data_IF_397371594844
#
_entry.id   IF_397371594844
#
_cell.length_a   1.000
_cell.length_b   1.000
_cell.length_c   1.000
_cell.angle_alpha   90.00
_cell.angle_beta   90.00
_cell.angle_gamma   90.00
#
_symmetry.space_group_name_H-M   'P 1'
#
loop_
_entity.id
_entity.type
_entity.pdbx_description
1 polymer ?
#
# COMPACT_ATOMS: atom_id res chain seq x y z
N UNK A 1 7.65 1.48 -0.05
CA UNK A 1 8.97 1.77 -0.96
C UNK A 1 9.69 -0.06 -0.59
N UNK A 2 11.37 0.31 -0.52
CA UNK A 2 11.99 -0.66 -0.57
C UNK A 2 11.70 -1.55 0.96
N UNK A 3 11.38 -2.73 1.33
CA UNK A 3 11.76 -3.45 2.90
C UNK A 3 11.94 -4.65 2.42
N UNK A 4 12.92 -4.94 3.13
CA UNK A 4 14.07 -6.06 3.19
C UNK A 4 14.29 -6.68 4.46
N UNK A 5 13.59 -6.23 5.29
CA UNK A 5 13.57 -6.81 6.71
C UNK A 5 12.00 -7.27 7.15
N UNK A 6 11.58 -7.86 7.74
CA UNK A 6 10.24 -8.49 8.60
C UNK A 6 9.83 -8.07 9.41
N UNK A 7 10.68 -6.95 10.46
CA UNK A 7 10.53 -6.34 11.41
C UNK A 7 8.65 -5.37 11.43
N UNK A 8 8.72 -4.52 10.06
CA UNK A 8 7.27 -3.78 9.89
C UNK A 8 6.41 -4.82 9.50
N UNK A 9 6.05 -6.11 9.16
CA UNK A 9 5.19 -7.47 9.20
C UNK A 9 5.09 -7.77 10.61
N UNK A 10 6.20 -8.26 11.52
CA UNK A 10 6.24 -8.82 12.53
C UNK A 10 5.24 -7.62 13.57
N UNK A 11 6.05 -5.88 13.55
CA UNK A 11 5.15 -5.39 14.30
C UNK A 11 3.65 -5.73 13.84
N UNK A 12 3.24 -5.41 12.71
CA UNK A 12 1.39 -5.92 12.14
C UNK A 12 1.14 -6.73 12.65
N UNK A 13 1.45 -7.89 13.14
CA UNK A 13 0.44 -9.02 13.22
C UNK A 13 1.15 -8.89 14.75
N UNK A 14 1.98 -8.71 15.50
CA UNK A 14 1.89 -8.48 16.94
C UNK A 14 0.78 -7.89 17.40
N UNK A 15 0.65 -6.85 16.86
CA UNK A 15 -0.78 -5.72 17.00
C UNK A 15 -1.74 -6.11 16.89
N UNK A 16 -2.60 -7.54 16.80
CA UNK A 16 -3.52 -8.04 16.29
C UNK A 16 -3.92 -7.81 15.14
N UNK A 17 -3.30 -7.71 13.79
CA UNK A 17 -3.68 -7.51 12.57
C UNK A 17 -2.68 -8.24 11.89
N UNK A 18 -2.94 -8.71 10.41
CA UNK A 18 -2.36 -9.46 9.39
C UNK A 18 -1.57 -8.59 8.24
N UNK A 19 -0.73 -8.68 7.13
CA UNK A 19 -0.44 -7.71 6.33
C UNK A 19 -0.98 -8.79 5.01
N UNK A 20 -2.52 -8.48 4.37
CA UNK A 20 -3.18 -9.57 3.39
C UNK A 20 -2.54 -9.23 2.12
N UNK A 21 -1.80 -7.75 1.91
CA UNK A 21 -1.29 -7.70 0.22
C UNK A 21 -0.43 -6.47 0.78
N UNK A 22 0.93 -6.44 -0.69
CA UNK A 22 1.54 -5.55 -0.11
C UNK A 22 2.19 -4.66 -1.61
N UNK A 23 2.32 -3.96 -1.14
CA UNK A 23 2.96 -2.91 -2.62
C UNK A 23 4.93 -2.32 -2.54
N UNK A 24 5.29 -3.37 -1.85
CA UNK A 24 6.90 -3.27 -1.88
C UNK A 24 7.67 -3.26 -3.31
N UNK A 25 8.44 -2.84 -3.58
CA UNK A 25 9.32 -2.13 -4.87
C UNK A 25 9.80 -3.63 -4.93
N UNK A 26 10.55 -4.25 -4.31
CA UNK A 26 11.04 -5.79 -4.47
C UNK A 26 9.97 -6.85 -4.10
N UNK A 27 8.82 -6.57 -3.74
CA UNK A 27 7.50 -7.18 -3.59
C UNK A 27 6.39 -7.43 -4.73
N UNK A 28 5.23 -7.46 -4.34
CA UNK A 28 4.71 -7.32 -5.60
C UNK A 28 4.34 -6.20 -6.34
N UNK A 29 4.51 -5.06 -6.53
CA UNK A 29 4.62 -3.97 -7.33
C UNK A 29 5.54 -4.61 -8.93
N UNK A 30 6.52 -5.16 -9.16
CA UNK A 30 7.02 -5.58 -10.46
C UNK A 30 6.26 -6.93 -11.11
N UNK A 31 5.31 -7.94 -10.01
CA UNK A 31 4.87 -9.57 -10.34
C UNK A 31 3.49 -9.09 -10.67
N UNK A 32 2.37 -7.57 -10.48
CA UNK A 32 1.01 -8.11 -10.55
C UNK A 32 0.25 -8.60 -11.70
N UNK A 33 1.11 -8.15 -12.54
CA UNK A 33 0.22 -7.91 -14.14
C UNK A 33 0.87 -9.48 -14.50
N UNK A 34 -0.21 -10.36 -15.52
CA UNK A 34 0.46 -11.17 -16.84
C UNK A 34 0.75 -10.36 -17.75
N UNK A 35 2.43 -10.91 -17.85
CA UNK A 35 3.10 -10.46 -19.49
C UNK A 35 2.30 -11.39 -20.59
N UNK A 36 1.51 -10.47 -21.52
CA UNK A 36 1.00 -11.34 -22.64
C UNK A 36 1.64 -11.14 -23.81
N UNK A 37 2.71 -11.43 -24.62
CA UNK A 37 3.40 -11.38 -25.45
C UNK A 37 2.42 -11.56 -26.87
N UNK A 38 3.04 -11.05 -28.21
CA UNK A 38 2.89 -11.05 -29.53
C UNK A 38 3.49 -10.89 -29.89
N UNK A 39 3.50 -12.04 -31.61
CA UNK A 39 4.19 -11.70 -32.72
C UNK A 39 4.68 -11.01 -33.18
N UNK A 40 3.96 -9.65 -33.12
CA UNK A 40 4.38 -8.40 -34.05
C UNK A 40 5.56 -7.71 -33.68
N UNK A 41 6.10 -7.45 -32.54
CA UNK A 41 7.19 -7.20 -32.27
C UNK A 41 8.17 -8.23 -31.36
N UNK A 42 9.37 -7.39 -31.47
CA UNK A 42 10.76 -8.39 -30.60
C UNK A 42 10.25 -8.54 -28.62
N UNK A 43 10.63 -9.55 -28.60
CA UNK A 43 10.22 -9.67 -27.28
C UNK A 43 10.63 -9.01 -25.77
N UNK A 44 12.06 -8.24 -26.37
CA UNK A 44 12.50 -7.59 -25.40
C UNK A 44 11.69 -6.03 -25.40
N UNK A 45 11.47 -6.02 -26.58
CA UNK A 45 10.84 -4.66 -26.61
C UNK A 45 9.60 -5.37 -25.70
N UNK A 46 8.44 -5.61 -25.94
CA UNK A 46 7.60 -6.15 -25.68
C UNK A 46 7.63 -5.95 -24.16
N UNK A 47 8.68 -6.73 -22.98
CA UNK A 47 8.92 -6.21 -22.08
C UNK A 47 9.25 -5.51 -21.51
N UNK A 48 9.94 -4.81 -21.86
CA UNK A 48 10.40 -3.06 -21.67
C UNK A 48 9.24 -2.48 -21.49
N UNK A 49 8.83 -2.64 -22.47
CA UNK A 49 7.33 -1.25 -22.75
C UNK A 49 5.94 -1.69 -21.52
N UNK A 50 5.80 -3.21 -21.46
CA UNK A 50 5.32 -3.65 -20.27
C UNK A 50 5.59 -3.32 -19.13
N UNK A 51 6.80 -3.47 -18.32
CA UNK A 51 7.31 -3.04 -17.53
C UNK A 51 7.55 -1.40 -17.28
N UNK A 52 7.95 -0.42 -18.26
CA UNK A 52 7.46 0.72 -18.64
C UNK A 52 5.81 1.02 -17.61
N UNK A 53 5.27 0.74 -19.02
CA UNK A 53 4.28 1.03 -19.15
C UNK A 53 3.27 0.87 -17.81
N UNK A 54 3.01 -0.61 -17.14
CA UNK A 54 2.26 -0.96 -16.06
C UNK A 54 3.26 -0.61 -14.84
N UNK A 55 4.24 0.05 -14.69
CA UNK A 55 5.14 0.21 -13.77
C UNK A 55 4.17 1.35 -12.38
N UNK A 56 4.10 1.15 -11.22
CA UNK A 56 2.97 1.86 -10.15
C UNK A 56 4.34 2.11 -9.48
N UNK A 57 5.68 2.27 -9.78
CA UNK A 57 6.36 3.52 -8.88
C UNK A 57 6.04 4.97 -9.31
N UNK A 58 6.50 5.85 -8.04
CA UNK A 58 5.89 7.30 -7.92
C UNK A 58 7.02 7.30 -8.65
N UNK A 59 8.14 7.62 -9.31
CA UNK A 59 8.54 7.83 -9.81
C UNK A 59 8.40 8.70 -11.62
N UNK A 60 7.26 8.30 -11.52
CA UNK A 60 6.36 7.89 -12.56
C UNK A 60 5.02 9.36 -12.34
N UNK A 61 5.26 10.66 -11.93
CA UNK A 61 4.62 11.84 -11.67
C UNK A 61 3.62 12.32 -12.93
N UNK A 62 2.67 11.69 -13.13
CA UNK A 62 1.61 11.81 -14.53
C UNK A 62 0.78 11.87 -13.79
N UNK A 63 -0.56 12.94 -13.74
CA UNK A 63 -2.12 12.28 -13.66
C UNK A 63 -2.76 11.43 -14.09
N UNK A 64 -2.12 10.33 -14.83
CA UNK A 64 -2.37 8.97 -15.39
C UNK A 64 -2.09 8.37 -14.19
N UNK A 65 -0.82 8.51 -14.02
CA UNK A 65 -0.10 7.52 -13.25
C UNK A 65 -0.79 7.79 -12.19
N UNK A 66 -0.92 8.79 -11.28
CA UNK A 66 -1.04 9.09 -9.95
C UNK A 66 -2.15 8.37 -9.58
N UNK A 67 -3.50 8.46 -10.49
CA UNK A 67 -4.81 7.80 -10.51
C UNK A 67 -4.42 6.63 -10.71
N UNK A 68 -3.82 6.09 -11.55
CA UNK A 68 -3.64 4.48 -11.57
C UNK A 68 -2.92 4.16 -10.47
N UNK A 69 -2.14 4.90 -9.12
CA UNK A 69 -1.99 4.00 -8.42
C UNK A 69 -3.02 4.01 -7.33
N UNK A 70 -3.79 5.00 -7.40
CA UNK A 70 -4.86 5.12 -6.36
C UNK A 70 -5.51 4.32 -6.59
N UNK A 71 -6.17 3.99 -7.92
CA UNK A 71 -7.05 2.76 -8.15
C UNK A 71 -6.53 1.12 -7.88
N UNK A 72 -5.37 0.96 -8.21
CA UNK A 72 -4.35 0.26 -7.72
C UNK A 72 -4.62 -0.35 -6.17
N UNK A 73 -4.40 0.45 -5.35
CA UNK A 73 -4.34 0.57 -4.15
C UNK A 73 -5.48 0.42 -3.16
N UNK A 74 -6.81 0.86 -3.84
CA UNK A 74 -8.35 0.57 -3.56
C UNK A 74 -8.68 -0.83 -4.01
N UNK A 75 -8.56 -1.03 -5.26
CA UNK A 75 -8.66 -2.45 -5.69
C UNK A 75 -8.30 -3.64 -4.76
N UNK A 76 -7.06 -3.28 -4.14
CA UNK A 76 -6.46 -4.45 -3.34
C UNK A 76 -6.65 -4.47 -2.09
N UNK A 77 -7.49 -3.42 -1.23
CA UNK A 77 -7.90 -3.30 -0.27
C UNK A 77 -9.59 -4.62 -0.30
N UNK A 78 -10.31 -4.25 -1.90
CA UNK A 78 -11.32 -4.56 -2.46
C UNK A 78 -10.76 -6.24 -2.50
N UNK A 79 -10.30 -6.57 -3.10
CA UNK A 79 -9.91 -7.99 -3.61
C UNK A 79 -9.40 -8.73 -2.71
N UNK A 80 -8.66 -8.30 -1.46
CA UNK A 80 -8.01 -8.63 -0.19
C UNK A 80 -8.92 -8.78 0.64
N UNK A 81 -10.19 -7.76 0.59
CA UNK A 81 -11.11 -7.77 2.05
C UNK A 81 -10.06 -6.92 3.49
N UNK A 82 -9.50 -5.88 2.84
CA UNK A 82 -8.46 -5.52 3.50
C UNK A 82 -9.07 -4.15 4.21
N UNK A 83 -8.72 -4.14 5.93
CA UNK A 83 -9.40 -2.69 6.73
C UNK A 83 -9.38 -1.70 6.54
N UNK A 84 -7.97 -1.64 6.02
CA UNK A 84 -7.16 0.03 5.96
C UNK A 84 -5.67 -0.87 5.16
N UNK A 85 -5.20 0.68 5.15
CA UNK A 85 -4.04 0.88 4.39
C UNK A 85 -2.48 1.38 5.51
N UNK A 86 -1.67 1.07 5.49
CA UNK A 86 -0.73 1.19 5.88
C UNK A 86 0.82 1.75 5.30
N UNK A 87 0.75 3.08 4.83
CA UNK A 87 1.59 3.72 4.27
C UNK A 87 3.04 4.59 4.64
N UNK A 88 3.78 2.91 4.40
CA UNK A 88 4.93 3.06 4.86
C UNK A 88 6.06 4.17 3.62
N UNK A 89 6.67 4.78 4.38
CA UNK A 89 7.71 5.42 3.53
C UNK A 89 9.13 5.20 4.28
N UNK A 90 10.11 5.15 3.18
CA UNK A 90 11.73 4.62 3.99
C UNK A 90 12.21 6.41 3.88
N UNK A 91 13.06 6.92 5.64
CA UNK A 91 13.33 8.09 5.15
C UNK A 91 14.33 8.93 3.69
N UNK A 92 14.21 9.45 3.41
CA UNK A 92 14.87 9.68 1.78
C UNK A 92 14.62 9.35 0.68
N UNK A 93 13.63 8.63 0.63
CA UNK A 93 12.81 8.26 -0.12
C UNK A 93 11.94 9.75 -0.93
N UNK A 94 12.27 10.62 -1.70
CA UNK A 94 11.62 11.53 -2.02
C UNK A 94 10.50 10.91 -2.99
N UNK A 95 10.49 10.15 -3.79
CA UNK A 95 8.92 9.74 -4.39
C UNK A 95 8.15 9.08 -3.41
N UNK A 96 8.32 8.18 -2.61
CA UNK A 96 7.68 7.83 -1.52
C UNK A 96 6.77 8.77 -0.73
N UNK A 97 7.62 9.87 -0.24
CA UNK A 97 7.30 10.93 0.43
C UNK A 97 5.90 11.44 0.06
N UNK A 98 6.49 11.79 -1.39
CA UNK A 98 5.39 12.90 -1.74
C UNK A 98 3.75 12.37 -2.63
N UNK A 99 4.53 10.89 -2.92
CA UNK A 99 3.32 9.96 -3.19
C UNK A 99 2.52 9.43 -1.63
N UNK A 100 3.17 9.05 -0.64
CA UNK A 100 2.34 9.14 0.51
C UNK A 100 1.35 10.22 1.29
N UNK A 101 1.50 11.34 1.00
CA UNK A 101 1.15 12.78 1.38
C UNK A 101 0.02 12.58 0.49
N UNK A 102 0.33 13.16 -0.89
CA UNK A 102 -1.35 12.59 -1.62
C UNK A 102 -1.70 11.60 -1.59
N UNK A 103 -1.62 10.26 -1.71
CA UNK A 103 -2.41 9.21 -1.65
C UNK A 103 -3.17 9.14 0.44
N UNK A 104 -2.45 9.30 0.53
CA UNK A 104 -3.06 9.02 2.20
C UNK A 104 -4.24 9.66 2.74
N UNK A 105 -4.35 11.22 1.69
CA UNK A 105 -5.46 12.08 1.86
C UNK A 105 -6.54 11.50 1.07
N UNK A 106 -6.28 11.11 0.03
CA UNK A 106 -7.09 10.67 -1.73
C UNK A 106 -7.94 9.40 -0.99
N UNK A 107 -6.95 8.33 -0.81
CA UNK A 107 -7.66 6.63 0.07
C UNK A 107 -8.35 7.33 1.30
N UNK A 108 -8.27 7.94 2.16
CA UNK A 108 -8.98 8.46 2.80
C UNK A 108 -10.16 9.19 2.53
N UNK A 109 -10.32 10.17 2.38
CA UNK A 109 -11.25 11.41 1.87
C UNK A 109 -11.95 10.57 0.15
N UNK A 110 -11.28 10.38 -0.60
CA UNK A 110 -12.48 10.32 -1.77
C UNK A 110 -12.73 8.25 -1.93
N UNK A 111 -11.78 7.96 -1.42
CA UNK A 111 -12.53 5.96 -1.23
C UNK A 111 -12.88 5.85 0.27
N UNK A 112 -12.41 6.57 1.06
CA UNK A 112 -12.83 5.99 2.73
C UNK A 112 -12.19 5.34 3.05
N UNK A 113 -11.12 5.06 2.67
CA UNK A 113 -10.14 4.16 3.15
C UNK A 113 -9.40 4.04 4.04
N UNK A 114 -9.52 3.59 5.43
CA UNK A 114 -8.51 3.90 6.68
C UNK A 114 -7.08 4.01 6.39
N UNK A 115 -6.28 5.09 6.27
CA UNK A 115 -5.26 4.63 6.33
C UNK A 115 -4.29 5.50 7.55
N UNK A 116 -2.80 4.80 7.90
CA UNK A 116 -2.22 4.95 8.77
C UNK A 116 -0.62 5.30 7.34
N UNK A 117 -0.16 6.36 7.96
CA UNK A 117 0.84 6.97 7.10
C UNK A 117 2.04 7.00 8.33
N UNK A 118 3.25 6.83 7.73
CA UNK A 118 4.57 6.27 8.98
C UNK A 118 5.71 6.26 7.86
N UNK A 119 7.10 6.81 8.15
CA UNK A 119 7.97 7.18 8.10
C UNK A 119 9.41 6.56 9.07
N UNK A 120 10.04 5.81 8.23
CA UNK A 120 11.02 5.09 9.08
C UNK A 120 12.18 5.45 8.43
N UNK A 121 13.83 5.08 9.21
CA UNK A 121 14.67 5.00 8.77
C UNK A 121 14.86 3.27 8.29
N UNK A 122 15.70 3.40 7.71
CA UNK A 122 16.04 1.46 6.72
C UNK A 122 16.36 0.72 7.73
N UNK A 123 17.15 1.02 8.53
CA UNK A 123 17.26 -0.43 9.52
C UNK A 123 16.76 0.40 10.70
N UNK A 124 15.64 0.53 10.80
CA UNK A 124 14.96 1.08 12.23
C UNK A 124 14.37 -0.84 12.82
N UNK A 125 14.73 -1.38 13.85
CA UNK A 125 14.13 -2.26 14.52
C UNK A 125 13.07 -0.97 15.30
N UNK A 126 11.72 -2.03 15.49
CA UNK A 126 10.80 -1.11 15.40
C UNK A 126 10.87 -0.36 17.12
N UNK A 127 10.50 1.06 16.77
CA UNK A 127 10.68 1.69 18.06
C UNK A 127 9.35 1.61 19.08
N UNK A 128 9.34 1.99 20.00
CA UNK A 128 8.45 2.10 20.73
C UNK A 128 6.63 2.84 20.26
N UNK A 129 7.48 3.77 19.83
CA UNK A 129 6.85 5.27 19.03
C UNK A 129 5.74 4.58 17.87
N UNK A 130 6.50 3.61 16.72
CA UNK A 130 5.93 3.17 15.50
C UNK A 130 4.52 1.74 16.52
N UNK A 131 5.24 1.23 16.82
CA UNK A 131 4.36 0.18 17.62
C UNK A 131 3.00 0.87 18.31
N UNK A 132 3.40 1.99 19.02
CA UNK A 132 1.89 2.64 19.06
C UNK A 132 0.82 3.07 18.50
N UNK A 133 1.63 3.50 17.36
CA UNK A 133 0.67 4.34 16.10
C UNK A 133 0.13 3.20 15.66
N UNK A 134 1.16 1.75 15.20
CA UNK A 134 0.30 0.65 14.58
C UNK A 134 -0.68 0.26 15.37
N UNK A 135 -0.60 0.04 16.88
CA UNK A 135 -1.54 -0.25 17.76
C UNK A 135 -2.89 0.27 17.48
N UNK A 136 -2.34 1.74 17.93
CA UNK A 136 -3.40 2.91 17.80
C UNK A 136 -4.57 2.62 16.30
N UNK A 137 -3.92 2.60 15.33
CA UNK A 137 -4.11 2.30 14.21
C UNK A 137 -5.16 0.80 13.77
N UNK A 138 -4.33 -0.55 14.60
CA UNK A 138 -5.54 -1.12 14.54
C UNK A 138 -6.60 -1.22 15.42
N UNK A 139 -6.60 -0.58 16.57
CA UNK A 139 -7.59 -0.52 17.64
C UNK A 139 -8.93 -0.03 16.70
N UNK A 140 -8.40 0.67 15.81
CA UNK A 140 -9.05 2.35 15.67
C UNK A 140 -10.55 0.68 14.05
N UNK A 141 -9.43 0.21 13.66
CA UNK A 141 -9.99 -0.38 12.63
C UNK A 141 -10.88 -1.18 13.55
N UNK A 142 -10.70 -1.91 14.48
CA UNK A 142 -11.64 -3.11 14.92
C UNK A 142 -12.85 -2.03 15.55
N UNK A 143 -12.96 -0.76 15.88
CA UNK A 143 -13.89 0.02 16.83
C UNK A 143 -14.82 0.07 15.56
N UNK A 144 -14.37 0.39 14.41
CA UNK A 144 -15.20 0.65 13.34
C UNK A 144 -15.80 -0.64 12.89
N UNK A 145 -15.17 -1.75 12.41
CA UNK A 145 -15.47 -2.72 12.42
C UNK A 145 -16.90 -3.19 13.50
N UNK A 146 -16.89 -3.10 15.08
CA UNK A 146 -17.73 -3.37 15.66
C UNK A 146 -18.99 -2.29 15.64
N UNK A 147 -18.81 -1.21 15.60
CA UNK A 147 -19.74 0.11 15.44
C UNK A 147 -20.60 -0.49 13.97
N UNK A 148 -19.87 -0.66 12.54
CA UNK A 148 -20.64 -1.16 11.51
C UNK A 148 -21.63 -2.45 12.12
N UNK A 149 -21.00 -3.62 12.52
CA UNK A 149 -21.44 -4.34 12.86
C UNK A 149 -23.38 -4.27 13.79
N UNK A 150 -22.84 -3.47 15.03
CA UNK A 150 -24.15 -3.14 15.51
C UNK A 150 -25.05 -2.43 14.70
N UNK A 151 -24.77 -1.59 13.90
CA UNK A 151 -25.76 -0.49 13.07
C UNK A 151 -26.53 -1.63 12.02
N UNK A 152 -25.82 -2.27 11.41
CA UNK A 152 -26.55 -3.82 10.39
C UNK A 152 -27.00 -4.33 11.29
N UNK A 153 -27.00 -4.79 12.91
CA UNK A 153 -27.77 -5.90 13.27
C UNK A 153 -29.01 -4.91 14.16
N UNK A 154 -28.91 -3.59 14.06
CA UNK A 154 -30.45 -1.95 14.56
C UNK A 154 -31.15 -2.51 13.68
N UNK A 155 -30.92 -2.76 12.34
CA UNK A 155 -31.68 -2.26 11.10
C UNK A 155 -32.69 -4.04 11.12
#
# INVERSE_FOLDING_TARGET
GEIDDPDMIELVEESGAYVAADRFCYGSIPGRQEIVLNDTEDVLTQIVRINIDQTSCPRYVTPNKIKYRQDQAAKLVEEYHADGIIYEQMKFCSYWSFERTLQSHVLAEEYKIPTLSIDRPYQAKSSGQLRTRVQAFVESLEIKKIKARREEAGK
#
